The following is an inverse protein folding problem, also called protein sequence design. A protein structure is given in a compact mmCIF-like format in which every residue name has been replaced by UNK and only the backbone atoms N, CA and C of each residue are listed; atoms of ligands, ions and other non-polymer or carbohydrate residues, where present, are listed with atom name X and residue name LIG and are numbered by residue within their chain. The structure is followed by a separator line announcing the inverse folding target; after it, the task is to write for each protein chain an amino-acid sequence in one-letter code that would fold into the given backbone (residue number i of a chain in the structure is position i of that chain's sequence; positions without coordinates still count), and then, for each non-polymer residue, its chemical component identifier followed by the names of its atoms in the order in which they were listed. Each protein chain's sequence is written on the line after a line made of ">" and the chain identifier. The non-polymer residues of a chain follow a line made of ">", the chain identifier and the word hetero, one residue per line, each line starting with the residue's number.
data_IF_509216054908
#
_entry.id   IF_509216054908
#
_cell.length_a   1.000
_cell.length_b   1.000
_cell.length_c   1.000
_cell.angle_alpha   90.00
_cell.angle_beta   90.00
_cell.angle_gamma   90.00
#
_symmetry.space_group_name_H-M   'P 1'
#
loop_
_entity.id
_entity.type
_entity.pdbx_description
1 polymer ?
#
# COMPACT_ATOMS: atom_id res chain seq x y z
N UNK A 1 -17.70 -1.98 8.49
CA UNK A 1 -16.78 -3.10 8.16
C UNK A 1 -15.90 -3.33 8.03
N UNK A 2 -14.97 -3.84 9.16
CA UNK A 2 -13.74 -4.07 8.95
C UNK A 2 -12.89 -4.42 8.37
N UNK A 3 -12.18 -3.84 7.55
CA UNK A 3 -11.21 -3.87 6.45
C UNK A 3 -10.40 -4.94 7.02
N UNK A 4 -9.72 -6.31 6.67
CA UNK A 4 -8.92 -7.30 6.94
C UNK A 4 -7.84 -7.46 6.02
N UNK A 5 -6.59 -7.12 6.41
CA UNK A 5 -5.31 -7.58 5.83
C UNK A 5 -4.60 -8.43 5.64
N UNK A 6 -4.20 -8.63 4.34
CA UNK A 6 -2.90 -9.64 4.01
C UNK A 6 -1.87 -9.22 3.40
N UNK A 7 -1.00 -10.14 3.41
CA UNK A 7 0.17 -9.76 3.14
C UNK A 7 1.05 -10.63 2.55
N UNK A 8 1.31 -10.42 0.57
CA UNK A 8 2.19 -11.35 -0.21
C UNK A 8 3.45 -10.83 -0.07
N UNK A 9 4.32 -12.12 -0.07
CA UNK A 9 5.67 -12.58 0.06
C UNK A 9 6.43 -11.76 -0.63
N UNK A 10 6.08 -11.16 -1.78
CA UNK A 10 6.47 -9.79 -2.67
C UNK A 10 6.58 -8.51 -1.58
N UNK A 11 5.41 -8.38 -0.51
CA UNK A 11 5.28 -6.79 -0.32
C UNK A 11 6.37 -6.70 1.00
N UNK A 12 6.27 -8.18 1.38
CA UNK A 12 7.23 -8.30 2.68
C UNK A 12 8.88 -8.63 2.39
N UNK A 13 9.51 -8.70 1.52
CA UNK A 13 10.37 -8.76 0.56
C UNK A 13 11.09 -7.08 0.25
N UNK A 14 10.06 -6.40 -0.04
CA UNK A 14 10.16 -4.99 -0.29
C UNK A 14 9.92 -3.96 0.75
N UNK A 15 9.18 -4.57 1.96
CA UNK A 15 9.38 -3.79 3.49
C UNK A 15 10.90 -4.16 3.90
N UNK A 16 11.38 -4.63 3.98
CA UNK A 16 12.62 -5.42 4.36
C UNK A 16 13.72 -4.56 3.87
N UNK A 17 13.49 -4.44 2.84
CA UNK A 17 14.54 -2.94 1.57
C UNK A 17 14.47 -2.11 1.84
N UNK A 18 13.86 -1.30 2.65
CA UNK A 18 13.20 -0.10 2.71
C UNK A 18 14.47 0.71 4.10
N UNK A 19 14.92 1.71 3.79
CA UNK A 19 16.11 2.14 5.05
C UNK A 19 14.91 2.32 6.08
N UNK A 20 16.04 2.15 7.33
CA UNK A 20 15.30 2.08 8.40
C UNK A 20 14.18 3.08 8.30
N UNK A 21 14.54 4.52 8.33
CA UNK A 21 13.72 5.46 8.86
C UNK A 21 12.48 5.15 7.62
N UNK A 22 12.08 4.97 6.40
CA UNK A 22 11.12 4.29 5.57
C UNK A 22 10.42 3.07 6.09
N UNK A 23 11.21 2.13 6.74
CA UNK A 23 10.94 0.95 7.56
C UNK A 23 9.73 1.79 8.46
N UNK A 24 10.28 1.85 9.13
CA UNK A 24 9.59 2.92 10.38
C UNK A 24 8.05 2.77 9.93
N UNK A 25 7.92 4.29 9.01
CA UNK A 25 6.57 5.08 8.41
C UNK A 25 5.78 3.78 7.64
N UNK A 26 6.22 2.96 6.68
CA UNK A 26 5.41 2.13 6.54
C UNK A 26 4.97 1.16 7.16
N UNK A 27 5.46 0.66 7.97
CA UNK A 27 5.39 -0.46 9.02
C UNK A 27 4.30 0.17 9.90
N UNK A 28 4.33 1.01 10.42
CA UNK A 28 3.57 1.82 11.48
C UNK A 28 2.49 2.02 10.77
N UNK A 29 1.99 2.50 9.57
CA UNK A 29 1.15 2.65 8.68
C UNK A 29 0.50 1.50 7.86
N UNK A 30 1.27 0.36 7.99
CA UNK A 30 0.44 -1.12 7.24
C UNK A 30 -0.52 -1.76 8.02
N UNK A 31 0.55 -1.44 9.73
CA UNK A 31 0.44 -2.54 10.76
C UNK A 31 -0.50 -1.96 11.69
N UNK A 32 -0.68 -0.67 11.90
CA UNK A 32 -1.14 -0.55 12.85
C UNK A 32 -2.19 0.74 12.41
N UNK A 33 -2.01 2.16 11.41
CA UNK A 33 -2.72 3.15 11.09
C UNK A 33 -3.59 2.39 10.37
N UNK A 34 -3.12 1.36 9.46
CA UNK A 34 -4.52 0.85 8.36
C UNK A 34 -5.73 0.11 9.13
N UNK A 35 -5.79 -0.37 10.37
CA UNK A 35 -6.08 -1.21 11.48
C UNK A 35 -7.72 -0.39 11.36
N UNK A 36 -7.26 0.68 11.46
CA UNK A 36 -8.40 2.03 11.76
C UNK A 36 -9.09 2.46 10.88
N UNK A 37 -8.94 2.14 9.73
CA UNK A 37 -9.76 2.22 8.51
C UNK A 37 -10.61 1.93 8.14
N UNK A 38 -11.71 2.17 8.13
CA UNK A 38 -12.93 1.44 7.44
C UNK A 38 -13.36 1.12 6.07
N UNK A 39 -12.86 1.96 5.18
CA UNK A 39 -13.06 2.02 3.69
C UNK A 39 -11.48 2.36 2.80
N UNK A 40 -11.36 1.60 1.81
CA UNK A 40 -10.14 1.92 1.27
C UNK A 40 -9.94 3.20 0.59
N UNK A 41 -11.08 4.13 0.46
CA UNK A 41 -11.04 5.20 0.09
C UNK A 41 -10.50 6.51 0.91
N UNK A 42 -10.29 6.18 2.28
CA UNK A 42 -9.47 6.62 3.29
C UNK A 42 -8.20 6.52 3.12
N UNK A 43 -8.05 5.50 2.24
CA UNK A 43 -6.01 5.68 2.08
C UNK A 43 -5.46 6.91 0.82
N UNK A 44 -4.51 7.31 1.02
CA UNK A 44 -4.39 8.92 0.69
C UNK A 44 -3.65 8.43 -1.22
N UNK A 45 -4.46 9.32 -2.28
CA UNK A 45 -4.27 9.02 -3.62
C UNK A 45 -4.44 7.80 -3.71
N UNK A 46 -5.90 7.23 -3.64
CA UNK A 46 -6.16 6.13 -4.27
C UNK A 46 -6.57 5.95 -5.61
N UNK A 47 -5.94 5.00 -6.73
CA UNK A 47 -6.02 5.04 -7.71
C UNK A 47 -6.75 2.99 -7.88
N UNK A 48 -7.21 2.84 -9.29
CA UNK A 48 -6.87 1.69 -9.53
C UNK A 48 -6.46 1.50 -10.99
N UNK A 49 -5.59 0.38 -10.46
CA UNK A 49 -4.86 0.29 -11.75
C UNK A 49 -5.10 -0.34 -13.19
N UNK A 50 -5.40 0.67 -13.96
CA UNK A 50 -6.01 0.51 -15.49
C UNK A 50 -7.39 -0.12 -15.39
N UNK A 51 -7.81 -1.84 -15.91
CA UNK A 51 -8.80 -1.74 -16.11
C UNK A 51 -9.60 -2.66 -15.48
N UNK A 52 -8.69 -2.95 -14.45
CA UNK A 52 -9.03 -4.52 -12.93
C UNK A 52 -9.48 -3.48 -11.72
N UNK A 53 -10.71 -4.33 -11.75
CA UNK A 53 -11.44 -3.39 -10.59
C UNK A 53 -11.24 -4.21 -9.48
N UNK A 54 -10.38 -4.68 -9.16
CA UNK A 54 -10.18 -5.37 -7.99
C UNK A 54 -8.49 -5.05 -7.55
N UNK A 55 -7.57 -4.35 -8.59
CA UNK A 55 -6.29 -3.63 -8.29
C UNK A 55 -6.32 -2.25 -8.01
N UNK A 56 -5.55 -1.96 -7.18
CA UNK A 56 -5.00 -0.02 -6.81
C UNK A 56 -3.83 0.21 -6.23
N UNK A 57 -3.53 1.33 -6.11
CA UNK A 57 -2.53 1.61 -5.47
C UNK A 57 -2.73 2.75 -4.72
N UNK A 58 -2.18 3.15 -3.68
CA UNK A 58 -2.05 4.57 -3.11
C UNK A 58 -1.01 4.94 -2.95
N UNK A 59 -0.60 6.06 -2.33
CA UNK A 59 0.55 7.40 -2.22
C UNK A 59 0.39 6.93 -0.39
N UNK A 60 1.92 6.32 0.06
CA UNK A 60 2.69 6.59 1.49
C UNK A 60 4.34 6.86 1.51
N UNK A 61 4.01 7.95 1.88
CA UNK A 61 5.31 8.74 2.00
C UNK A 61 5.98 9.10 0.23
N UNK A 62 7.48 8.21 0.40
CA UNK A 62 7.81 8.16 -0.93
C UNK A 62 7.38 7.54 -2.27
N UNK A 63 6.31 6.13 -1.78
CA UNK A 63 6.18 5.02 -2.34
C UNK A 63 4.86 4.86 -2.51
N UNK A 64 4.50 4.05 -3.48
CA UNK A 64 3.30 3.85 -3.73
C UNK A 64 3.19 1.97 -2.97
N UNK A 65 2.19 1.64 -3.01
CA UNK A 65 1.71 0.62 -2.13
C UNK A 65 0.64 -0.09 -3.32
N UNK A 66 0.68 -1.39 -3.79
CA UNK A 66 0.32 -1.91 -4.50
C UNK A 66 -0.91 -2.68 -3.85
N UNK A 67 -1.89 -2.77 -4.08
CA UNK A 67 -3.09 -3.65 -3.06
C UNK A 67 -3.98 -4.13 -4.18
N UNK A 68 -4.38 -5.64 -3.96
CA UNK A 68 -5.93 -6.19 -4.38
C UNK A 68 -6.91 -5.99 -3.08
N UNK A 69 -7.97 -5.63 -3.88
CA UNK A 69 -9.23 -5.26 -2.66
C UNK A 69 -10.52 -6.61 -3.21
N UNK A 70 -10.38 -7.54 -2.57
CA UNK A 70 -11.69 -8.54 -2.58
C UNK A 70 -12.69 -8.77 -1.34
N UNK A 71 -13.70 -7.87 -1.72
CA UNK A 71 -14.54 -8.01 -0.51
C UNK A 71 -14.07 -6.64 0.41
N UNK A 72 -13.71 -7.65 1.76
CA UNK A 72 -13.65 -6.62 2.54
C UNK A 72 -11.98 -6.80 3.28
N UNK A 73 -11.35 -8.02 2.02
CA UNK A 73 -10.21 -8.02 2.23
C UNK A 73 -8.99 -7.12 1.39
N UNK A 74 -8.06 -6.91 2.22
CA UNK A 74 -7.13 -5.89 1.28
C UNK A 74 -5.59 -6.59 1.49
N UNK A 75 -5.08 -6.84 0.54
CA UNK A 75 -3.57 -7.86 0.24
C UNK A 75 -2.88 -6.58 -0.13
N UNK A 76 -2.28 -6.18 0.87
CA UNK A 76 -0.49 -5.83 0.30
C UNK A 76 0.29 -6.54 -0.57
N UNK A 77 0.73 -5.67 -2.25
CA UNK A 77 1.18 -6.57 -2.96
C UNK A 77 2.78 -6.40 -3.13
N UNK A 78 3.06 -4.62 -3.62
CA UNK A 78 4.20 -4.46 -3.60
C UNK A 78 4.41 -2.89 -2.89
N UNK A 79 5.29 -2.80 -2.83
CA UNK A 79 6.03 -1.47 -2.02
C UNK A 79 7.00 -0.51 -3.69
N UNK A 80 6.48 0.53 -4.35
CA UNK A 80 6.99 0.92 -5.64
C UNK A 80 7.66 2.46 -4.99
N UNK A 81 9.09 2.76 -4.97
CA UNK A 81 9.30 3.59 -5.08
C UNK A 81 8.93 4.96 -6.21
N UNK A 82 8.34 5.93 -5.94
CA UNK A 82 7.63 7.11 -6.42
C UNK A 82 8.66 7.02 -7.55
N UNK A 83 8.04 7.51 -8.20
CA UNK A 83 8.70 8.01 -10.17
C UNK A 83 9.52 9.12 -9.49
N UNK A 84 10.63 9.69 -10.14
CA UNK A 84 11.11 10.67 -10.09
C UNK A 84 11.10 11.77 -11.45
N UNK A 85 9.84 12.39 -11.01
CA UNK A 85 8.87 13.15 -12.27
C UNK A 85 10.03 14.31 -12.67
N UNK A 86 11.03 14.56 -11.87
CA UNK A 86 11.95 15.40 -12.19
C UNK A 86 12.85 15.48 -13.24
N UNK A 87 13.28 14.16 -13.48
CA UNK A 87 14.40 13.23 -14.36
C UNK A 87 13.57 14.11 -15.35
N UNK A 88 14.62 14.30 -16.90
CA UNK A 88 14.64 14.55 -18.07
C UNK A 88 14.23 13.64 -19.02
#
# INVERSE_FOLDING_TARGET
>A
MILEARYSRSFLLDLRQLDPASFERVYDFVFFKFMQIERIQELPELHQLGAHPIFYRFRLENYLVAIQVIGHFVKFLRILPLPDLNEP
#
